data_IF_359824788160
#
_entry.id   IF_359824788160
#
_cell.length_a   1.000
_cell.length_b   1.000
_cell.length_c   1.000
_cell.angle_alpha   90.00
_cell.angle_beta   90.00
_cell.angle_gamma   90.00
#
_symmetry.space_group_name_H-M   'P 1'
#
loop_
_entity.id
_entity.type
_entity.pdbx_description
1 polymer ?
#
# COMPACT_ATOMS: atom_id res chain seq x y z
N UNK A 1 31.69 24.24 -81.61
CA UNK A 1 32.81 24.44 -82.05
C UNK A 1 33.49 24.68 -80.33
N UNK A 2 33.54 23.52 -79.79
CA UNK A 2 34.89 22.67 -79.61
C UNK A 2 36.26 23.63 -78.84
N UNK A 3 36.65 22.97 -77.85
CA UNK A 3 38.08 22.68 -77.41
C UNK A 3 37.96 22.55 -75.66
N UNK A 4 38.22 21.40 -75.33
CA UNK A 4 39.60 20.80 -75.78
C UNK A 4 39.73 20.45 -73.83
N UNK A 5 40.72 19.79 -72.97
CA UNK A 5 41.77 20.10 -72.03
C UNK A 5 41.37 20.04 -71.18
N UNK A 6 41.10 18.91 -70.22
CA UNK A 6 41.93 18.02 -69.49
C UNK A 6 42.75 18.36 -68.35
N UNK A 7 42.30 18.26 -66.99
CA UNK A 7 43.99 18.27 -66.11
C UNK A 7 43.18 17.43 -64.92
N UNK A 8 44.10 16.50 -65.08
CA UNK A 8 44.31 15.39 -63.39
C UNK A 8 44.91 16.24 -62.98
N UNK A 9 44.40 16.18 -61.55
CA UNK A 9 45.66 15.71 -60.57
C UNK A 9 44.53 15.61 -59.53
N UNK A 10 44.66 14.27 -58.90
CA UNK A 10 44.17 13.38 -58.41
C UNK A 10 44.97 14.01 -56.74
N UNK A 11 44.37 13.98 -55.73
CA UNK A 11 44.75 14.29 -54.24
C UNK A 11 44.10 13.88 -53.49
N UNK A 12 45.02 11.98 -52.68
CA UNK A 12 44.15 11.90 -52.12
C UNK A 12 44.72 11.86 -50.67
N UNK A 13 43.80 12.49 -49.80
CA UNK A 13 43.97 12.79 -48.49
C UNK A 13 42.82 12.24 -46.90
N UNK A 14 43.72 11.13 -47.32
CA UNK A 14 42.69 10.07 -46.61
C UNK A 14 43.11 10.69 -44.82
N UNK A 15 41.93 11.42 -44.26
CA UNK A 15 42.04 12.15 -42.79
C UNK A 15 41.01 10.63 -42.39
N UNK A 16 41.85 9.32 -42.03
CA UNK A 16 41.23 8.40 -40.41
C UNK A 16 40.28 9.83 -39.59
N UNK A 17 39.29 9.47 -39.69
CA UNK A 17 38.43 9.71 -38.63
C UNK A 17 36.99 8.85 -38.06
N UNK A 18 37.37 7.74 -37.27
CA UNK A 18 36.47 6.60 -36.63
C UNK A 18 35.37 7.92 -36.11
N UNK A 19 34.22 7.63 -36.06
CA UNK A 19 33.23 7.11 -34.97
C UNK A 19 32.83 5.51 -34.99
N UNK A 20 33.37 5.13 -33.60
CA UNK A 20 32.96 4.06 -32.46
C UNK A 20 31.58 4.06 -32.52
N UNK A 21 30.22 3.91 -32.78
CA UNK A 21 29.26 3.85 -32.48
C UNK A 21 29.23 3.10 -30.87
N UNK A 22 29.45 3.51 -29.88
CA UNK A 22 29.37 2.90 -28.59
C UNK A 22 27.87 4.02 -28.28
N UNK A 23 27.00 2.78 -28.74
CA UNK A 23 25.73 2.74 -28.27
C UNK A 23 25.87 2.67 -26.70
N UNK A 24 26.24 3.79 -25.68
CA UNK A 24 26.10 3.48 -24.32
C UNK A 24 24.54 3.49 -23.77
N UNK A 25 23.98 2.05 -24.07
CA UNK A 25 23.01 1.36 -23.37
C UNK A 25 23.05 2.36 -21.91
N UNK A 26 22.46 3.47 -21.59
CA UNK A 26 22.10 4.04 -20.33
C UNK A 26 21.34 3.02 -19.98
N UNK A 27 22.02 2.32 -18.44
CA UNK A 27 21.32 1.49 -17.78
C UNK A 27 20.16 2.09 -17.15
N UNK A 28 19.04 1.70 -17.56
CA UNK A 28 17.79 1.86 -17.11
C UNK A 28 17.62 1.47 -15.84
N UNK A 29 17.90 2.50 -14.97
CA UNK A 29 17.51 1.91 -13.29
C UNK A 29 16.55 1.22 -13.20
N UNK A 30 17.06 -0.28 -12.24
CA UNK A 30 15.92 -1.28 -12.35
C UNK A 30 14.68 -0.64 -11.72
N UNK A 31 13.54 -0.38 -12.73
CA UNK A 31 12.43 -0.24 -12.32
C UNK A 31 11.58 -0.63 -10.78
N UNK A 32 12.17 0.28 -10.06
CA UNK A 32 11.91 -0.13 -8.38
C UNK A 32 10.59 -0.31 -8.22
N UNK A 33 9.58 -1.60 -8.80
CA UNK A 33 8.12 -1.87 -8.53
C UNK A 33 7.96 -1.47 -6.78
N UNK A 34 7.61 0.09 -6.95
CA UNK A 34 6.84 0.64 -5.53
C UNK A 34 5.93 -0.34 -5.41
N UNK A 35 6.37 -1.25 -4.20
CA UNK A 35 5.18 -2.16 -3.43
C UNK A 35 4.16 -1.31 -3.30
N UNK A 36 2.81 -1.13 -3.72
CA UNK A 36 2.23 -0.27 -2.73
C UNK A 36 2.18 -0.77 -1.77
N UNK A 37 2.05 0.11 -0.22
CA UNK A 37 1.85 -0.50 1.06
C UNK A 37 0.63 -1.08 1.21
N UNK A 38 0.42 -2.52 1.57
CA UNK A 38 -0.15 -3.08 2.44
C UNK A 38 -0.45 -3.29 4.00
N UNK A 39 -0.93 -3.26 5.27
CA UNK A 39 -1.32 -3.09 6.51
C UNK A 39 -0.68 -4.63 6.65
N UNK A 40 -0.49 -5.54 7.51
CA UNK A 40 -0.05 -6.85 7.32
C UNK A 40 -1.26 -7.61 8.38
N UNK A 41 -1.46 -8.41 7.70
CA UNK A 41 -2.93 -9.21 8.29
C UNK A 41 -2.51 -10.28 9.12
N UNK A 42 -3.06 -10.65 10.36
CA UNK A 42 -2.30 -11.44 11.22
C UNK A 42 -3.90 -12.33 11.47
N UNK A 43 -3.57 -13.64 11.75
CA UNK A 43 -4.47 -14.82 12.51
C UNK A 43 -6.02 -15.04 11.42
N UNK A 44 -5.53 -14.97 10.15
CA UNK A 44 -6.52 -15.31 8.94
C UNK A 44 -6.48 -16.33 8.71
N UNK A 45 -5.01 -17.11 9.13
CA UNK A 45 -5.06 -18.23 8.22
C UNK A 45 -5.76 -19.79 9.45
N UNK A 46 -6.67 -19.65 10.21
CA UNK A 46 -7.15 -20.06 10.28
C UNK A 46 -6.59 -21.02 11.99
N UNK A 47 -5.40 -20.85 12.45
CA UNK A 47 -4.51 -21.57 12.99
C UNK A 47 -4.56 -20.91 14.56
N UNK A 48 -5.39 -19.94 14.49
CA UNK A 48 -5.43 -19.43 16.04
C UNK A 48 -6.53 -19.50 16.62
N UNK A 49 -7.32 -20.36 15.66
CA UNK A 49 -8.84 -21.00 16.04
C UNK A 49 -10.27 -20.13 15.48
N UNK A 50 -11.44 -20.07 15.36
CA UNK A 50 -12.47 -19.88 14.90
C UNK A 50 -12.12 -18.58 14.83
N UNK A 51 -11.76 -18.24 13.23
CA UNK A 51 -12.08 -17.16 12.60
C UNK A 51 -13.11 -16.43 12.03
N UNK A 52 -13.32 -15.63 12.70
CA UNK A 52 -14.97 -14.89 12.26
C UNK A 52 -14.86 -14.12 10.65
N UNK A 53 -15.17 -14.33 9.14
CA UNK A 53 -14.79 -14.02 8.41
C UNK A 53 -15.76 -12.53 8.06
N UNK A 54 -14.97 -11.79 7.55
CA UNK A 54 -15.79 -10.22 7.60
C UNK A 54 -15.40 -9.41 8.79
N UNK A 55 -14.91 -9.54 9.71
CA UNK A 55 -14.87 -9.32 11.30
C UNK A 55 -12.85 -9.43 11.60
N UNK A 56 -12.96 -7.87 11.73
CA UNK A 56 -11.34 -7.69 12.14
C UNK A 56 -11.47 -6.49 13.25
N UNK A 57 -9.92 -6.47 13.91
CA UNK A 57 -9.90 -5.33 14.49
C UNK A 57 -8.74 -4.75 13.81
N UNK A 58 -8.61 -3.65 13.75
CA UNK A 58 -7.99 -2.25 13.08
C UNK A 58 -7.33 -1.86 13.94
N UNK A 59 -5.92 -1.70 13.84
CA UNK A 59 -4.75 -0.52 14.27
C UNK A 59 -4.41 0.44 13.58
N UNK A 60 -4.35 1.71 14.22
CA UNK A 60 -4.16 2.83 13.76
C UNK A 60 -2.91 3.00 14.19
N UNK A 61 -2.02 4.05 12.99
CA UNK A 61 -0.67 4.04 13.78
C UNK A 61 -0.53 5.10 14.49
N UNK A 62 0.53 5.06 15.51
CA UNK A 62 0.72 6.45 16.35
C UNK A 62 0.04 7.42 16.22
N UNK A 63 -1.00 8.64 16.39
CA UNK A 63 -1.57 10.17 16.08
C UNK A 63 -2.27 9.91 14.73
N UNK A 64 -2.97 8.81 14.47
CA UNK A 64 -3.60 8.51 13.27
C UNK A 64 -5.11 8.17 14.16
N UNK A 65 -6.14 9.41 13.26
CA UNK A 65 -7.49 9.03 13.72
C UNK A 65 -8.31 8.60 13.20
N UNK A 66 -9.60 7.52 13.96
CA UNK A 66 -10.47 6.92 12.74
C UNK A 66 -11.41 8.25 11.81
N UNK A 67 -11.15 9.32 12.35
CA UNK A 67 -11.73 10.22 10.92
C UNK A 67 -10.86 10.45 9.95
N UNK A 68 -8.92 10.44 10.15
CA UNK A 68 -8.02 10.08 9.20
C UNK A 68 -8.36 9.11 8.18
N UNK A 69 -8.35 7.95 8.82
CA UNK A 69 -8.48 6.88 7.86
C UNK A 69 -10.19 6.30 7.10
N UNK A 70 -11.31 7.16 8.03
CA UNK A 70 -11.98 7.55 6.90
C UNK A 70 -12.50 8.53 5.77
N UNK A 71 -11.53 9.58 6.27
CA UNK A 71 -11.07 10.26 5.15
C UNK A 71 -10.27 9.68 3.87
N UNK A 72 -9.24 8.97 4.30
CA UNK A 72 -8.04 8.43 3.32
C UNK A 72 -9.13 6.81 2.30
N UNK A 73 -9.61 6.42 3.35
CA UNK A 73 -10.40 5.37 2.50
C UNK A 73 -11.48 5.63 1.87
N UNK A 74 -12.04 7.20 1.79
CA UNK A 74 -13.02 7.39 1.56
C UNK A 74 -14.32 6.87 1.78
N UNK A 75 -14.27 6.71 2.67
CA UNK A 75 -15.20 5.74 2.67
C UNK A 75 -15.89 6.03 4.57
N UNK A 76 -17.40 6.32 4.68
CA UNK A 76 -17.75 6.28 6.63
C UNK A 76 -17.72 4.87 6.08
N UNK A 77 -16.65 4.58 8.19
CA UNK A 77 -16.47 3.49 8.32
C UNK A 77 -16.97 3.20 10.06
N UNK A 78 -17.81 4.01 10.13
CA UNK A 78 -18.55 4.03 11.40
C UNK A 78 -19.96 3.10 11.25
N UNK A 79 -20.21 2.86 9.89
CA UNK A 79 -21.41 1.71 9.13
C UNK A 79 -20.54 0.49 9.72
N UNK A 80 -19.76 0.29 9.63
CA UNK A 80 -18.77 -1.21 10.08
C UNK A 80 -18.31 -1.42 11.86
N UNK A 81 -17.98 0.20 12.68
CA UNK A 81 -17.59 0.23 13.50
C UNK A 81 -18.61 -0.74 14.75
N UNK A 82 -17.82 -1.56 15.24
CA UNK A 82 -18.80 -2.49 16.21
C UNK A 82 -17.79 -2.02 17.66
N UNK A 83 -16.85 -1.26 17.85
CA UNK A 83 -16.04 -1.36 19.43
C UNK A 83 -15.09 0.05 18.73
N UNK A 84 -15.09 1.36 19.46
CA UNK A 84 -14.22 1.92 19.82
C UNK A 84 -13.18 1.82 20.49
N UNK A 85 -11.78 1.63 20.48
CA UNK A 85 -11.00 0.81 21.44
C UNK A 85 -10.08 2.13 21.65
N UNK A 86 -10.06 2.94 22.11
CA UNK A 86 -8.89 4.57 22.30
C UNK A 86 -8.41 4.06 23.51
N UNK A 87 -8.98 3.11 24.12
CA UNK A 87 -8.39 3.17 25.80
C UNK A 87 -7.11 2.36 25.90
N UNK A 88 -7.34 1.46 25.07
CA UNK A 88 -7.09 -0.23 25.12
C UNK A 88 -5.20 -0.03 24.80
N UNK A 89 -5.08 0.78 23.61
CA UNK A 89 -3.90 1.03 23.11
C UNK A 89 -3.08 2.42 23.58
N UNK A 90 -2.02 2.08 24.46
CA UNK A 90 -1.39 3.26 24.94
C UNK A 90 -1.01 4.54 24.33
N UNK A 91 -0.40 4.19 22.89
CA UNK A 91 -0.27 4.83 21.57
C UNK A 91 -0.68 4.96 20.61
N UNK A 92 -2.02 3.88 20.29
CA UNK A 92 -2.74 4.05 18.90
C UNK A 92 -3.93 4.07 19.45
N UNK A 93 -4.65 3.86 18.35
CA UNK A 93 -6.48 3.73 18.50
C UNK A 93 -6.74 2.65 17.90
N UNK A 94 -7.39 1.82 18.19
CA UNK A 94 -7.97 0.72 18.13
C UNK A 94 -9.31 0.66 17.63
N UNK A 95 -9.89 -0.75 16.47
CA UNK A 95 -11.29 -0.43 16.63
C UNK A 95 -11.63 -1.77 15.75
N UNK A 96 -12.66 -2.85 15.98
CA UNK A 96 -13.44 -3.80 15.64
C UNK A 96 -14.59 -3.49 15.10
N UNK A 97 -14.24 -4.36 14.05
CA UNK A 97 -15.50 -4.01 12.71
C UNK A 97 -16.18 -5.02 12.29
N UNK A 98 -17.29 -5.07 11.61
CA UNK A 98 -18.32 -6.56 11.73
C UNK A 98 -18.54 -6.40 9.91
N UNK A 99 -18.69 -7.28 9.35
CA UNK A 99 -19.41 -7.51 8.44
C UNK A 99 -18.57 -6.86 7.16
N UNK A 100 -17.23 -6.86 7.30
CA UNK A 100 -16.27 -5.64 6.26
C UNK A 100 -16.35 -6.73 4.64
N UNK A 101 -16.78 -6.25 3.57
CA UNK A 101 -16.84 -7.12 2.42
C UNK A 101 -14.81 -6.90 2.23
N UNK A 102 -14.79 -7.97 1.62
CA UNK A 102 -13.33 -7.98 1.31
C UNK A 102 -12.52 -6.96 0.71
N UNK A 103 -13.67 -5.92 -0.56
CA UNK A 103 -13.22 -5.23 -1.11
C UNK A 103 -12.95 -3.75 -0.03
N UNK A 104 -13.48 -4.01 0.63
CA UNK A 104 -13.64 -3.16 1.37
C UNK A 104 -12.23 -3.30 2.43
N UNK A 105 -12.28 -4.56 2.89
CA UNK A 105 -10.82 -4.59 3.38
C UNK A 105 -9.53 -4.27 2.71
N UNK A 106 -9.65 -4.66 1.74
CA UNK A 106 -8.40 -4.25 0.79
C UNK A 106 -8.44 -2.68 1.27
N UNK A 107 -9.39 -1.72 0.60
CA UNK A 107 -9.16 -0.01 1.09
C UNK A 107 -7.98 -0.28 2.49
N UNK A 108 -8.94 -0.63 3.06
CA UNK A 108 -8.32 -0.25 4.79
C UNK A 108 -6.61 -0.66 4.71
N UNK A 109 -6.34 -1.91 4.23
CA UNK A 109 -5.54 -2.63 4.52
C UNK A 109 -4.26 -1.73 3.64
N UNK A 110 -4.83 -0.63 2.17
CA UNK A 110 -3.77 0.12 1.61
C UNK A 110 -3.84 1.18 2.25
N UNK A 111 -4.58 1.58 3.48
CA UNK A 111 -4.38 2.97 4.36
C UNK A 111 -2.61 2.81 4.79
N UNK A 112 -1.94 4.09 4.55
CA UNK A 112 -0.92 3.97 5.23
C UNK A 112 -0.82 4.36 6.83
N UNK A 113 -2.00 4.84 7.18
CA UNK A 113 -2.18 5.09 8.57
C UNK A 113 -2.71 3.53 9.21
N UNK A 114 -3.03 3.08 8.84
CA UNK A 114 -2.99 1.40 9.38
C UNK A 114 -1.84 0.70 9.53
N UNK A 115 -1.69 0.42 11.05
CA UNK A 115 -0.78 -0.29 11.52
C UNK A 115 -0.63 -1.58 11.09
N UNK A 116 -1.84 -1.99 11.36
CA UNK A 116 -1.83 -3.82 11.15
C UNK A 116 -3.49 -4.25 11.32
N UNK A 117 -3.59 -5.12 10.77
CA UNK A 117 -4.99 -5.38 10.90
C UNK A 117 -5.19 -7.36 11.02
N UNK A 118 -6.39 -7.27 12.16
CA UNK A 118 -5.86 -8.76 12.76
C UNK A 118 -7.62 -9.37 12.63
N UNK A 119 -7.56 -10.94 11.83
CA UNK A 119 -9.09 -11.76 12.11
C UNK A 119 -9.54 -12.00 13.24
N UNK A 120 -10.42 -11.39 13.46
CA UNK A 120 -11.71 -11.29 14.47
C UNK A 120 -11.67 -12.90 14.94
N UNK A 121 -11.95 -13.51 16.12
CA UNK A 121 -11.90 -14.99 16.57
C UNK A 121 -13.19 -14.41 17.71
N UNK A 122 -13.71 -15.63 18.04
CA UNK A 122 -14.59 -16.33 18.97
C UNK A 122 -14.07 -15.55 20.51
N UNK A 123 -12.89 -16.31 20.62
CA UNK A 123 -11.86 -16.12 21.87
C UNK A 123 -12.09 -14.04 22.36
N UNK A 124 -11.76 -13.76 21.34
CA UNK A 124 -11.28 -12.04 21.10
C UNK A 124 -13.11 -11.60 21.56
N UNK A 125 -14.13 -12.11 21.07
CA UNK A 125 -15.06 -11.66 20.94
C UNK A 125 -15.65 -11.61 22.62
N UNK A 126 -15.07 -13.09 23.35
CA UNK A 126 -15.28 -13.36 24.56
C UNK A 126 -14.63 -12.06 25.65
N UNK A 127 -13.23 -11.58 25.30
CA UNK A 127 -12.58 -10.86 25.40
C UNK A 127 -12.76 -9.73 25.61
N UNK A 128 -13.31 -8.74 24.88
CA UNK A 128 -14.02 -7.97 24.20
C UNK A 128 -15.58 -7.69 24.72
N UNK A 129 -16.19 -8.42 25.19
CA UNK A 129 -17.41 -8.46 26.09
C UNK A 129 -17.79 -7.74 26.94
N UNK A 130 -17.03 -7.53 28.18
CA UNK A 130 -16.88 -6.45 29.08
C UNK A 130 -17.31 -5.31 28.62
N UNK A 131 -15.77 -4.50 27.91
CA UNK A 131 -16.33 -3.24 27.28
C UNK A 131 -16.96 -2.81 26.24
N UNK A 132 -17.55 -3.89 25.64
CA UNK A 132 -19.03 -3.50 24.76
C UNK A 132 -20.06 -3.38 25.54
N UNK A 133 -20.15 -3.68 26.53
CA UNK A 133 -21.68 -3.85 27.83
C UNK A 133 -21.25 -2.75 28.85
N UNK A 134 -19.46 -1.94 28.73
CA UNK A 134 -19.85 -0.71 29.26
C UNK A 134 -19.71 0.26 28.40
N UNK A 135 -19.78 0.45 27.06
CA UNK A 135 -19.76 1.59 26.24
C UNK A 135 -21.15 1.63 25.56
N UNK A 136 -22.03 0.40 26.04
CA UNK A 136 -23.92 0.74 25.81
C UNK A 136 -24.61 1.23 26.96
N UNK A 137 -24.00 2.00 28.04
CA UNK A 137 -24.48 2.87 29.14
C UNK A 137 -24.26 4.52 29.48
N UNK A 138 -23.55 4.73 28.31
CA UNK A 138 -22.85 5.91 27.48
C UNK A 138 -24.03 6.67 26.48
N UNK A 139 -24.84 6.55 26.22
CA UNK A 139 -25.72 6.65 25.38
C UNK A 139 -26.97 6.87 25.63
#
# INVERSE_FOLDING_TARGET
MLFLLICASAVIATTMSSPNPRHQILPTCPEFSRQTYQAPLHWCDGLSGNVIKGNYLIILSRGYTFEDHCYNTRRDMTKYLRIYLNEMFFDAVGYTCDSVPDKVLVNIRTDIGVKEVWCDTNSRRELLQPIVSRSLHHY
#
